data_IF_105848309920
#
_entry.id   IF_105848309920
#
_cell.length_a   1.000
_cell.length_b   1.000
_cell.length_c   1.000
_cell.angle_alpha   90.00
_cell.angle_beta   90.00
_cell.angle_gamma   90.00
#
_symmetry.space_group_name_H-M   'P 1'
#
loop_
_entity.id
_entity.type
_entity.pdbx_description
1 polymer ?
#
# COMPACT_ATOMS: atom_id res chain seq x y z
N UNK A 1 10.62 -3.15 19.63
CA UNK A 1 9.32 -4.11 19.11
C UNK A 1 9.84 -5.48 18.61
N UNK A 2 9.76 -6.16 18.55
CA UNK A 2 10.39 -7.28 17.85
C UNK A 2 10.55 -7.03 16.26
N UNK A 3 11.12 -6.55 15.68
CA UNK A 3 10.93 -6.66 13.87
C UNK A 3 10.41 -8.00 13.65
N UNK A 4 9.74 -8.13 12.88
CA UNK A 4 9.00 -9.44 12.24
C UNK A 4 9.82 -9.79 11.52
N UNK A 5 10.59 -11.14 11.40
CA UNK A 5 11.39 -11.44 10.18
C UNK A 5 10.73 -12.01 9.03
N UNK A 6 11.03 -12.24 7.96
CA UNK A 6 10.71 -12.23 6.64
C UNK A 6 10.03 -13.62 6.92
N UNK A 7 10.15 -15.10 7.20
CA UNK A 7 9.62 -15.87 7.52
C UNK A 7 8.03 -15.84 8.17
N UNK A 8 8.00 -14.85 9.61
CA UNK A 8 6.71 -14.77 10.02
C UNK A 8 6.14 -14.49 9.08
N UNK A 9 6.28 -13.10 8.47
CA UNK A 9 5.62 -11.85 7.49
C UNK A 9 5.11 -12.84 6.47
N UNK A 10 6.25 -13.94 5.92
CA UNK A 10 5.72 -14.53 4.42
C UNK A 10 4.89 -15.55 4.98
N UNK A 11 4.68 -15.94 6.04
CA UNK A 11 3.38 -16.68 6.73
C UNK A 11 2.63 -16.34 6.53
N UNK A 12 1.86 -14.47 6.71
CA UNK A 12 0.67 -14.21 7.06
C UNK A 12 0.04 -14.19 5.43
N UNK A 13 -1.54 -14.17 5.43
CA UNK A 13 -2.39 -13.59 4.28
C UNK A 13 -1.84 -12.12 3.76
N UNK A 14 -2.51 -12.19 2.80
CA UNK A 14 -1.80 -10.70 1.86
C UNK A 14 -2.31 -9.71 2.69
N UNK A 15 -3.68 -9.88 2.84
CA UNK A 15 -5.00 -9.22 3.65
C UNK A 15 -4.01 -8.80 4.88
N UNK A 16 -3.80 -9.72 6.13
CA UNK A 16 -3.07 -8.94 6.80
C UNK A 16 -1.45 -8.41 7.02
N UNK A 17 -0.77 -8.49 5.97
CA UNK A 17 0.51 -7.91 5.38
C UNK A 17 0.39 -6.32 4.73
N UNK A 18 -0.97 -6.43 4.20
CA UNK A 18 -1.24 -5.32 3.49
C UNK A 18 -1.99 -4.16 5.20
N UNK A 19 -2.93 -4.73 5.96
CA UNK A 19 -3.13 -3.81 7.03
C UNK A 19 -2.03 -3.64 8.13
N UNK A 20 -0.88 -4.43 8.60
CA UNK A 20 -0.20 -3.88 8.99
C UNK A 20 0.83 -3.21 8.23
N UNK A 21 1.02 -2.98 6.99
CA UNK A 21 1.86 -1.96 6.69
C UNK A 21 0.94 -0.66 5.88
N UNK A 22 -0.06 -0.97 5.95
CA UNK A 22 -1.14 0.56 6.32
C UNK A 22 -1.04 1.24 7.04
N UNK A 23 -1.17 0.18 8.33
CA UNK A 23 -1.27 0.89 9.34
C UNK A 23 0.22 2.05 9.96
N UNK A 24 1.13 0.98 10.11
CA UNK A 24 2.72 1.26 9.81
C UNK A 24 2.97 2.66 9.06
N UNK A 25 2.05 2.60 7.53
CA UNK A 25 2.44 3.68 6.88
C UNK A 25 1.77 5.10 7.14
N UNK A 26 0.50 4.95 7.93
CA UNK A 26 0.04 5.80 8.50
C UNK A 26 0.50 6.77 9.41
N UNK A 27 1.13 5.57 10.60
CA UNK A 27 1.41 6.19 11.62
C UNK A 27 2.83 7.00 11.26
N UNK A 28 3.41 6.96 10.03
CA UNK A 28 4.17 7.34 9.59
C UNK A 28 4.64 8.87 8.59
N UNK A 29 2.95 8.84 8.40
CA UNK A 29 2.90 9.78 7.43
C UNK A 29 3.53 9.42 6.10
N UNK A 30 3.63 7.94 5.46
CA UNK A 30 4.63 7.62 4.49
C UNK A 30 3.43 7.66 3.12
N UNK A 31 3.27 8.64 3.01
CA UNK A 31 2.62 8.94 1.55
C UNK A 31 3.27 8.41 0.32
N UNK A 32 4.25 8.17 0.08
CA UNK A 32 5.66 7.48 -0.76
C UNK A 32 5.68 6.19 -0.61
N UNK A 33 5.08 5.52 0.23
CA UNK A 33 4.64 4.00 0.49
C UNK A 33 3.17 3.46 -0.15
N UNK A 34 2.68 4.50 0.03
CA UNK A 34 0.86 4.37 -0.74
C UNK A 34 1.00 4.38 -2.17
N UNK A 35 1.33 5.55 -2.47
CA UNK A 35 1.67 5.51 -4.09
C UNK A 35 2.84 4.65 -4.69
N UNK A 36 3.78 3.87 -4.55
CA UNK A 36 4.60 2.61 -4.73
C UNK A 36 3.32 1.50 -4.83
N UNK A 37 2.83 1.26 -3.80
CA UNK A 37 2.12 0.10 -3.71
C UNK A 37 0.50 0.98 -5.34
N UNK A 38 -0.03 1.70 -4.93
CA UNK A 38 -0.68 2.27 -6.20
C UNK A 38 -0.17 1.90 -7.47
N UNK A 39 0.69 1.93 -7.90
CA UNK A 39 1.60 2.09 -9.23
C UNK A 39 1.72 0.66 -9.72
N UNK A 40 1.42 -0.50 -9.07
CA UNK A 40 1.29 -2.10 -9.12
C UNK A 40 0.28 -2.38 -9.25
N UNK A 41 -1.01 -1.18 -8.93
CA UNK A 41 -2.93 -1.95 -9.66
C UNK A 41 -2.64 -1.75 -11.29
N UNK A 42 -3.86 -2.79 -11.75
CA UNK A 42 -3.80 -2.20 -13.26
C UNK A 42 -4.32 -0.94 -13.73
N UNK A 43 -5.06 -0.43 -12.82
CA UNK A 43 -5.95 0.71 -12.76
C UNK A 43 -5.09 2.26 -12.11
N UNK A 44 -4.07 2.12 -12.11
CA UNK A 44 -3.22 2.82 -11.58
C UNK A 44 -2.99 4.52 -12.70
N UNK A 45 -3.38 4.23 -13.91
CA UNK A 45 -3.58 5.35 -14.91
C UNK A 45 -4.39 6.23 -14.44
N UNK A 46 -5.50 5.99 -14.30
CA UNK A 46 -6.35 7.22 -13.54
C UNK A 46 -5.74 7.62 -12.11
N UNK A 47 -5.40 6.87 -11.45
CA UNK A 47 -4.51 6.84 -9.87
C UNK A 47 -3.61 8.91 -10.33
N UNK A 48 -3.15 8.08 -11.40
CA UNK A 48 -1.86 9.01 -11.96
C UNK A 48 -2.54 10.53 -12.06
N UNK A 49 -3.76 10.43 -12.45
CA UNK A 49 -4.28 12.25 -12.89
C UNK A 49 -4.75 12.75 -11.24
N UNK A 50 -4.63 12.37 -10.57
CA UNK A 50 -4.29 13.14 -9.09
C UNK A 50 -3.20 13.80 -9.18
N UNK A 51 -1.89 13.52 -9.54
CA UNK A 51 -0.81 14.28 -9.90
C UNK A 51 -0.76 15.44 -10.44
N UNK A 52 -0.79 16.84 -9.84
CA UNK A 52 -0.25 18.16 -10.70
C UNK A 52 -0.75 18.83 -10.40
N UNK A 53 -2.20 18.99 -9.54
CA UNK A 53 -2.09 20.50 -9.11
C UNK A 53 -1.55 21.48 -7.54
N UNK A 54 0.09 22.22 -7.79
CA UNK A 54 0.56 22.28 -6.77
C UNK A 54 -0.28 22.76 -5.84
N UNK A 55 -1.64 23.65 -6.22
CA UNK A 55 -2.21 23.81 -5.25
C UNK A 55 -3.52 23.07 -4.32
N UNK A 56 -3.70 21.84 -5.12
CA UNK A 56 -4.57 20.83 -4.66
C UNK A 56 -4.22 20.34 -3.33
N UNK A 57 -4.77 20.28 -2.52
CA UNK A 57 -4.77 19.44 -0.97
C UNK A 57 -4.00 18.08 -1.85
N UNK A 58 -2.64 17.57 -1.81
CA UNK A 58 -2.74 16.10 -2.46
C UNK A 58 -3.69 15.14 -1.43
N UNK A 59 -3.49 13.51 -2.25
CA UNK A 59 -5.03 13.13 -1.26
C UNK A 59 -4.12 12.50 0.37
N UNK A 60 -4.73 12.52 1.28
CA UNK A 60 -4.88 12.27 2.75
C UNK A 60 -4.93 10.82 2.79
N UNK A 61 -3.80 10.23 3.63
CA UNK A 61 -3.51 8.88 4.05
C UNK A 61 -5.03 7.99 3.93
N UNK A 62 -5.82 8.32 4.56
CA UNK A 62 -7.38 8.48 4.72
C UNK A 62 -7.70 8.11 2.91
N UNK A 63 -7.88 8.67 2.29
CA UNK A 63 -8.33 8.77 1.03
C UNK A 63 -7.48 7.89 0.20
N UNK A 64 -6.51 7.87 0.62
CA UNK A 64 -5.46 6.75 -0.16
C UNK A 64 -6.40 5.29 0.22
N UNK A 65 -6.59 5.10 1.61
CA UNK A 65 -7.10 3.62 2.24
C UNK A 65 -7.99 3.63 1.28
N UNK A 66 -9.00 4.80 1.22
CA UNK A 66 -10.41 3.77 0.67
C UNK A 66 -9.94 3.73 -0.46
N UNK A 67 -9.42 4.35 -1.21
CA UNK A 67 -9.28 4.34 -3.22
C UNK A 67 -8.96 3.00 -2.67
N UNK A 68 -7.89 2.14 -2.31
CA UNK A 68 -7.55 1.37 -2.24
C UNK A 68 -8.12 0.10 -2.13
N UNK A 69 -9.01 -0.12 -1.39
CA UNK A 69 -10.20 -0.80 -0.81
C UNK A 69 -11.23 -0.96 -1.87
N UNK A 70 -11.39 0.60 -3.10
CA UNK A 70 -12.11 0.26 -4.29
C UNK A 70 -11.47 -0.29 -5.01
N UNK A 71 -9.93 -0.02 -5.68
CA UNK A 71 -9.54 -0.55 -6.82
C UNK A 71 -9.50 -2.64 -6.60
N UNK A 72 -8.98 -2.77 -4.84
CA UNK A 72 -9.08 -4.17 -4.50
C UNK A 72 -9.94 -4.43 -3.91
N UNK A 73 -11.58 -4.38 -3.95
CA UNK A 73 -12.50 -5.11 -3.67
C UNK A 73 -13.18 -6.08 -4.13
N UNK A 74 -12.31 -6.49 -5.30
CA UNK A 74 -12.29 -7.83 -6.09
C UNK A 74 -11.45 -8.59 -6.15
N UNK A 75 -10.09 -8.22 -4.68
CA UNK A 75 -9.12 -9.25 -5.25
C UNK A 75 -7.95 -8.90 -5.99
N UNK A 76 -6.69 -8.99 -5.85
CA UNK A 76 -5.43 -8.28 -5.87
C UNK A 76 -5.15 -8.60 -7.31
N UNK A 77 -5.98 -10.23 -7.99
CA UNK A 77 -5.68 -10.94 -9.47
C UNK A 77 -4.08 -11.04 -9.36
N UNK A 78 -3.56 -10.84 -10.49
CA UNK A 78 -2.46 -11.13 -10.62
C UNK A 78 -0.97 -10.37 -9.89
N UNK A 79 -1.25 -9.30 -9.67
CA UNK A 79 -0.78 -8.54 -8.86
C UNK A 79 0.03 -8.51 -7.29
N UNK A 80 -0.91 -9.95 -7.05
CA UNK A 80 -1.07 -10.74 -5.52
C UNK A 80 0.43 -10.59 -4.94
N UNK A 81 1.25 -11.27 -5.76
CA UNK A 81 2.79 -11.63 -5.50
C UNK A 81 3.74 -10.48 -5.35
N UNK A 82 3.14 -9.42 -6.24
CA UNK A 82 3.77 -8.23 -6.28
C UNK A 82 4.05 -7.41 -5.09
N UNK A 83 2.65 -6.87 -4.73
CA UNK A 83 2.31 -6.32 -3.56
C UNK A 83 2.75 -6.99 -2.47
N UNK A 84 2.66 -8.21 -1.95
CA UNK A 84 2.79 -8.90 -0.91
C UNK A 84 4.09 -8.71 -0.66
N UNK A 85 4.99 -8.75 -1.60
CA UNK A 85 6.59 -8.25 -1.29
C UNK A 85 6.72 -6.86 -1.03
N UNK A 86 5.99 -6.43 -1.98
CA UNK A 86 6.07 -4.94 -1.37
C UNK A 86 5.69 -5.12 0.20
N UNK A 87 4.60 -5.00 0.62
CA UNK A 87 4.28 -5.24 2.09
C UNK A 87 5.25 -5.58 2.85
N UNK A 88 5.62 -7.03 2.66
CA UNK A 88 7.22 -7.70 3.44
C UNK A 88 7.87 -6.70 3.63
N UNK A 89 8.00 -6.04 2.37
CA UNK A 89 9.66 -4.91 2.18
C UNK A 89 9.38 -4.35 3.43
N UNK A 90 8.11 -3.40 3.27
CA UNK A 90 8.26 -2.21 3.54
C UNK A 90 8.33 -2.66 5.44
N UNK A 91 7.52 -3.42 5.84
CA UNK A 91 7.37 -4.02 6.94
C UNK A 91 8.72 -4.31 7.82
N UNK A 92 9.88 -4.73 7.09
CA UNK A 92 11.11 -4.64 7.89
C UNK A 92 12.10 -3.73 7.80
N UNK A 93 11.76 -2.66 6.70
CA UNK A 93 12.16 -1.55 6.72
C UNK A 93 12.00 -0.58 7.39
N UNK A 94 10.75 -0.79 8.23
CA UNK A 94 10.39 0.14 8.78
C UNK A 94 10.09 -0.50 10.53
#
# INVERSE_FOLDING_TARGET
MTDATFAELDSLPTEELRERAFAKARERHDLSFFWSVFKHLPDSDEAASLDGAPNTVGPTIEEAVALWRELTGHGYGEQEPLLRAAFIDYLQKH
#
